data_IF_686424506343
#
_entry.id   IF_686424506343
#
_cell.length_a   1.000
_cell.length_b   1.000
_cell.length_c   1.000
_cell.angle_alpha   90.00
_cell.angle_beta   90.00
_cell.angle_gamma   90.00
#
_symmetry.space_group_name_H-M   'P 1'
#
loop_
_entity.id
_entity.type
_entity.pdbx_description
1 polymer ?
#
# COMPACT_ATOMS: atom_id res chain seq x y z
N UNK A 1 -34.38 12.43 27.08
CA UNK A 1 -32.95 12.93 28.21
C UNK A 1 -33.84 13.05 29.48
N UNK A 2 -33.45 12.42 30.80
CA UNK A 2 -33.90 12.34 31.73
C UNK A 2 -33.81 14.23 32.35
N UNK A 3 -34.96 14.60 33.20
CA UNK A 3 -34.81 15.74 33.62
C UNK A 3 -34.25 16.27 34.36
N UNK A 4 -33.30 17.57 34.38
CA UNK A 4 -32.34 18.01 35.19
C UNK A 4 -32.66 17.83 36.84
N UNK A 5 -32.22 16.81 37.23
CA UNK A 5 -32.36 16.93 38.96
C UNK A 5 -31.37 18.03 39.88
N UNK A 6 -32.19 18.89 40.19
CA UNK A 6 -30.48 20.30 41.09
C UNK A 6 -30.08 19.99 42.11
N UNK A 7 -30.69 18.52 42.39
CA UNK A 7 -30.41 17.56 44.26
C UNK A 7 -28.76 17.05 44.11
N UNK A 8 -28.97 16.62 42.87
CA UNK A 8 -27.74 15.59 42.38
C UNK A 8 -26.45 16.11 42.45
N UNK A 9 -25.82 15.32 42.86
CA UNK A 9 -24.32 16.00 42.95
C UNK A 9 -23.63 15.91 41.84
N UNK A 10 -23.01 17.19 41.59
CA UNK A 10 -22.31 17.52 39.95
C UNK A 10 -21.21 16.03 39.40
N UNK A 11 -21.24 16.03 38.06
CA UNK A 11 -20.87 14.68 37.36
C UNK A 11 -19.24 15.38 37.06
N UNK A 12 -19.12 16.35 37.04
CA UNK A 12 -17.93 17.01 37.15
C UNK A 12 -17.76 18.18 37.75
N UNK A 13 -16.72 18.27 38.49
CA UNK A 13 -16.38 19.23 39.17
C UNK A 13 -15.04 20.28 39.49
N UNK A 14 -14.77 21.10 38.89
CA UNK A 14 -13.03 21.33 38.57
C UNK A 14 -13.07 22.56 40.06
N UNK A 15 -11.93 22.58 40.77
CA UNK A 15 -11.54 23.50 41.22
C UNK A 15 -9.61 23.95 41.01
N UNK A 16 -9.74 25.37 40.57
CA UNK A 16 -8.36 25.81 41.05
C UNK A 16 -8.05 26.54 41.80
N UNK A 17 -7.11 25.53 42.54
CA UNK A 17 -6.70 26.63 44.06
C UNK A 17 -5.46 27.31 43.39
N UNK A 18 -5.48 28.43 44.25
CA UNK A 18 -4.15 29.24 44.26
C UNK A 18 -3.76 29.40 45.68
N UNK A 19 -2.46 29.45 46.39
CA UNK A 19 -1.89 29.55 47.05
C UNK A 19 -0.35 30.37 47.23
N UNK A 20 -0.42 31.39 48.40
CA UNK A 20 0.79 32.30 48.29
C UNK A 20 1.89 31.57 49.56
N UNK A 21 2.64 31.54 48.95
CA UNK A 21 3.29 31.07 50.47
C UNK A 21 4.02 32.26 50.31
N UNK A 22 4.43 32.50 52.12
CA UNK A 22 5.18 33.68 52.72
C UNK A 22 6.53 34.01 52.17
N UNK A 23 6.68 35.38 51.46
CA UNK A 23 8.04 36.04 51.32
C UNK A 23 9.19 35.46 51.96
N UNK A 24 10.40 34.47 51.17
CA UNK A 24 11.64 34.60 52.00
C UNK A 24 11.78 35.45 52.96
N UNK A 25 12.55 35.05 54.22
CA UNK A 25 12.48 36.46 55.76
C UNK A 25 13.76 36.70 55.34
N UNK A 26 14.28 36.55 54.12
CA UNK A 26 15.88 37.01 53.92
C UNK A 26 16.09 38.12 53.05
N UNK A 27 15.35 38.69 52.76
CA UNK A 27 15.37 40.02 51.46
C UNK A 27 14.33 41.16 52.00
N UNK A 28 13.97 41.16 53.32
CA UNK A 28 13.38 42.13 53.71
C UNK A 28 12.45 43.48 53.22
N UNK A 29 11.88 42.48 52.48
CA UNK A 29 10.11 43.06 51.64
C UNK A 29 10.54 43.35 50.04
N UNK A 30 11.84 43.40 49.95
CA UNK A 30 12.16 43.73 48.59
C UNK A 30 11.81 42.58 47.52
N UNK A 31 10.75 43.21 46.27
CA UNK A 31 10.59 42.40 45.76
C UNK A 31 11.36 42.55 44.52
N UNK A 32 12.46 42.09 44.05
CA UNK A 32 13.40 41.96 42.71
C UNK A 32 13.37 41.75 41.78
N UNK A 33 12.18 41.02 41.41
CA UNK A 33 12.32 39.80 39.89
C UNK A 33 10.64 39.29 40.17
N UNK A 34 10.29 39.56 38.84
CA UNK A 34 9.04 39.25 38.79
C UNK A 34 8.93 37.40 38.85
N UNK A 35 9.90 36.45 38.12
CA UNK A 35 9.85 35.40 38.96
C UNK A 35 10.20 34.88 40.22
N UNK A 36 10.35 35.57 41.39
CA UNK A 36 10.46 35.82 42.51
C UNK A 36 9.04 36.10 42.62
N UNK A 37 8.22 36.86 42.41
CA UNK A 37 6.57 36.58 43.03
C UNK A 37 6.11 35.43 42.38
N UNK A 38 6.45 34.58 41.23
CA UNK A 38 5.61 33.95 40.38
C UNK A 38 5.85 32.46 41.28
N UNK A 39 7.54 32.19 41.83
CA UNK A 39 7.42 31.14 42.70
C UNK A 39 7.07 31.09 44.23
N UNK A 40 6.52 32.21 44.30
CA UNK A 40 5.53 31.92 45.27
C UNK A 40 4.32 31.56 45.68
N UNK A 41 3.38 31.76 44.30
CA UNK A 41 2.28 31.36 44.00
C UNK A 41 2.34 30.12 43.74
N UNK A 42 1.75 29.02 44.19
CA UNK A 42 1.59 27.78 44.43
C UNK A 42 0.01 27.48 43.56
N UNK A 43 0.17 26.97 42.56
CA UNK A 43 -1.23 26.64 41.81
C UNK A 43 -1.54 25.24 42.09
N UNK A 44 -2.68 24.49 41.92
CA UNK A 44 -3.46 22.76 42.02
C UNK A 44 -4.77 22.87 41.06
N UNK A 45 -5.18 21.92 40.63
CA UNK A 45 -5.96 21.84 39.52
C UNK A 45 -6.58 20.52 40.51
N UNK A 46 -7.85 20.26 40.94
CA UNK A 46 -8.44 19.21 41.24
C UNK A 46 -9.83 19.21 40.37
N UNK A 47 -9.80 18.17 40.09
CA UNK A 47 -10.80 17.61 38.95
C UNK A 47 -11.45 16.18 39.13
N UNK A 48 -12.82 16.69 39.82
CA UNK A 48 -13.50 15.10 39.53
C UNK A 48 -14.82 14.95 38.65
N UNK A 49 -14.79 13.45 38.20
CA UNK A 49 -15.63 13.26 37.04
C UNK A 49 -16.27 12.12 37.53
N UNK A 50 -17.64 12.42 37.90
CA UNK A 50 -18.44 10.87 38.67
C UNK A 50 -19.58 10.46 37.44
N UNK A 51 -20.00 9.58 37.26
CA UNK A 51 -21.44 8.91 36.87
C UNK A 51 -21.24 9.92 35.51
N UNK A 52 -20.54 10.16 34.44
CA UNK A 52 -20.62 10.51 33.21
C UNK A 52 -20.74 9.75 32.28
N UNK A 53 -21.29 9.87 31.26
CA UNK A 53 -21.78 9.19 30.02
C UNK A 53 -21.59 10.74 29.06
N UNK A 54 -20.90 10.29 28.25
CA UNK A 54 -20.83 11.22 27.41
C UNK A 54 -20.73 10.94 25.42
N UNK A 55 -20.95 11.02 24.72
CA UNK A 55 -21.14 11.21 23.27
C UNK A 55 -20.18 12.19 22.74
N UNK A 56 -18.96 12.49 22.59
CA UNK A 56 -18.39 13.22 21.51
C UNK A 56 -17.85 12.89 20.40
N UNK A 57 -17.59 13.72 19.09
CA UNK A 57 -17.05 13.72 17.58
C UNK A 57 -15.28 14.46 18.18
N UNK A 58 -14.70 12.91 17.14
CA UNK A 58 -13.27 13.28 17.39
C UNK A 58 -12.60 14.87 17.06
N UNK A 59 -13.58 15.25 16.49
CA UNK A 59 -13.15 16.82 15.97
C UNK A 59 -13.26 18.11 16.98
N UNK A 60 -14.04 17.47 17.70
CA UNK A 60 -14.26 18.49 19.17
C UNK A 60 -13.31 18.37 19.80
N UNK A 61 -12.69 16.76 20.51
CA UNK A 61 -11.66 16.44 21.33
C UNK A 61 -10.82 17.30 20.98
N UNK A 62 -9.82 16.97 19.88
CA UNK A 62 -9.27 17.89 19.00
C UNK A 62 -9.30 19.10 19.23
N UNK A 63 -10.13 19.95 18.60
CA UNK A 63 -10.29 21.05 19.10
C UNK A 63 -10.55 21.78 20.76
N UNK A 64 -10.69 20.51 21.18
CA UNK A 64 -10.38 20.84 22.95
C UNK A 64 -8.99 20.74 23.36
N UNK A 65 -7.72 20.21 22.74
CA UNK A 65 -6.65 19.69 23.12
C UNK A 65 -5.57 20.79 23.15
N UNK A 66 -6.11 21.70 21.84
CA UNK A 66 -5.56 23.11 21.74
C UNK A 66 -5.85 23.80 22.84
N UNK A 67 -6.98 24.08 23.76
CA UNK A 67 -6.89 24.40 25.32
C UNK A 67 -6.79 24.16 26.01
N UNK A 68 -6.31 22.91 25.89
CA UNK A 68 -5.23 21.88 27.20
C UNK A 68 -3.80 21.80 27.05
N UNK A 69 -3.31 22.45 25.68
CA UNK A 69 -2.22 22.52 25.45
C UNK A 69 -1.58 24.01 25.94
N UNK A 70 -1.40 23.92 27.59
CA UNK A 70 -0.85 25.13 28.09
C UNK A 70 0.76 25.50 27.27
N UNK A 71 0.51 26.77 27.02
CA UNK A 71 1.76 27.87 26.47
C UNK A 71 2.83 28.09 27.76
N UNK A 72 4.45 27.26 27.15
CA UNK A 72 5.38 27.22 28.30
C UNK A 72 5.89 28.57 28.55
N UNK A 73 4.88 29.15 29.25
CA UNK A 73 5.86 30.62 29.71
C UNK A 73 5.92 30.42 31.07
N UNK A 74 5.13 29.87 31.98
CA UNK A 74 5.55 29.45 33.37
C UNK A 74 6.69 28.46 33.92
N UNK A 75 8.06 28.91 34.19
CA UNK A 75 8.89 27.92 34.66
C UNK A 75 8.44 26.77 35.56
N UNK A 76 6.98 26.55 35.90
CA UNK A 76 6.43 25.59 36.94
C UNK A 76 5.08 25.18 36.09
N UNK A 77 5.20 23.49 35.96
CA UNK A 77 4.21 22.84 35.17
C UNK A 77 2.56 22.74 36.32
N UNK A 78 1.82 23.24 35.94
CA UNK A 78 0.44 22.98 36.79
C UNK A 78 0.27 21.87 37.26
N UNK A 79 0.68 21.63 38.42
CA UNK A 79 0.03 20.56 39.46
C UNK A 79 -1.07 19.91 38.95
N UNK A 80 -1.76 18.53 38.72
CA UNK A 80 -3.29 18.06 37.89
C UNK A 80 -3.46 17.18 38.92
N UNK A 81 -4.85 17.38 39.41
CA UNK A 81 -4.92 16.20 40.50
C UNK A 81 -6.48 15.84 39.62
N UNK A 82 -6.55 14.55 38.71
CA UNK A 82 -7.87 14.06 38.55
C UNK A 82 -8.80 12.95 38.95
N UNK A 83 -9.99 12.78 39.27
CA UNK A 83 -10.45 11.57 39.94
C UNK A 83 -11.41 11.34 39.27
N UNK A 84 -11.49 9.95 38.68
CA UNK A 84 -12.61 9.83 37.69
C UNK A 84 -13.28 8.15 38.40
N UNK A 85 -14.81 8.35 38.20
CA UNK A 85 -15.75 7.41 38.58
C UNK A 85 -16.73 7.36 37.77
N UNK A 86 -16.95 5.79 37.72
CA UNK A 86 -17.94 5.47 36.42
C UNK A 86 -17.97 6.22 35.24
N UNK A 87 -16.93 6.78 34.71
CA UNK A 87 -17.36 7.58 33.44
C UNK A 87 -17.03 6.66 31.85
N UNK A 88 -17.97 7.25 31.25
CA UNK A 88 -18.16 6.47 29.63
C UNK A 88 -17.93 7.60 28.48
N UNK A 89 -17.37 7.14 27.67
CA UNK A 89 -16.95 8.32 26.85
C UNK A 89 -16.68 7.55 25.33
N UNK A 90 -17.73 8.07 24.43
CA UNK A 90 -18.21 7.04 22.77
C UNK A 90 -17.66 8.60 22.18
N UNK A 91 -16.27 8.14 21.45
CA UNK A 91 -15.93 8.88 20.48
C UNK A 91 -16.11 8.76 19.00
N UNK A 92 -16.98 9.61 18.57
CA UNK A 92 -17.37 8.82 16.71
C UNK A 92 -15.84 9.64 15.93
N UNK A 93 -15.68 8.99 15.02
CA UNK A 93 -14.47 9.38 14.01
C UNK A 93 -15.34 9.96 12.78
N UNK A 94 -15.28 11.14 13.09
CA UNK A 94 -15.83 12.00 11.84
C UNK A 94 -14.84 12.87 10.96
N UNK A 95 -13.42 12.23 10.99
CA UNK A 95 -12.84 13.07 10.43
C UNK A 95 -12.84 12.46 8.88
N UNK A 96 -11.83 13.21 7.76
CA UNK A 96 -11.81 12.13 6.63
C UNK A 96 -10.80 10.99 7.11
N UNK A 97 -10.84 9.77 6.73
CA UNK A 97 -9.82 8.85 6.89
C UNK A 97 -8.25 9.37 6.53
N UNK A 98 -7.65 8.86 7.26
CA UNK A 98 -5.87 9.49 6.92
C UNK A 98 -5.32 8.42 5.82
N UNK A 99 -5.89 6.80 5.56
CA UNK A 99 -5.91 6.09 4.67
C UNK A 99 -6.47 5.59 3.81
N UNK A 100 -6.98 6.00 2.34
CA UNK A 100 -7.26 5.52 1.55
C UNK A 100 -8.06 3.97 1.26
N UNK A 101 -7.24 2.99 2.07
CA UNK A 101 -7.53 2.00 2.27
C UNK A 101 -8.28 1.80 3.89
N UNK A 102 -7.98 2.27 4.73
CA UNK A 102 -8.95 1.98 5.81
C UNK A 102 -10.29 1.95 5.93
N UNK A 103 -10.89 0.48 6.47
CA UNK A 103 -12.11 0.20 6.86
C UNK A 103 -12.88 1.44 7.46
N UNK A 104 -14.12 1.50 6.65
CA UNK A 104 -14.36 3.42 7.27
C UNK A 104 -14.67 3.17 9.23
N UNK A 105 -14.99 4.70 9.15
CA UNK A 105 -14.53 5.06 10.63
C UNK A 105 -15.18 4.39 11.29
N UNK A 106 -14.31 3.94 12.62
CA UNK A 106 -15.25 2.34 13.88
C UNK A 106 -14.80 3.85 14.91
N UNK A 107 -15.92 3.82 15.46
CA UNK A 107 -16.45 4.20 17.04
C UNK A 107 -15.35 3.81 18.27
N UNK A 108 -14.97 4.20 19.03
CA UNK A 108 -13.91 4.35 20.31
C UNK A 108 -14.54 4.78 21.52
N UNK A 109 -14.78 3.42 22.04
CA UNK A 109 -15.54 3.36 23.61
C UNK A 109 -15.03 3.20 24.51
N UNK A 110 -14.77 4.46 25.51
CA UNK A 110 -14.06 4.08 26.60
C UNK A 110 -15.11 4.07 28.05
N UNK A 111 -14.56 3.12 28.90
CA UNK A 111 -15.21 2.90 30.00
C UNK A 111 -14.12 2.90 30.95
N UNK A 112 -14.09 3.82 32.00
CA UNK A 112 -13.35 4.03 33.18
C UNK A 112 -14.16 4.06 34.23
N UNK A 113 -13.88 3.03 35.36
CA UNK A 113 -14.23 2.69 36.90
C UNK A 113 -13.91 3.63 37.69
N UNK A 114 -12.81 3.23 38.15
CA UNK A 114 -12.35 4.02 39.00
C UNK A 114 -10.44 4.35 39.00
N UNK A 115 -10.27 5.49 38.55
CA UNK A 115 -9.16 5.97 38.31
C UNK A 115 -8.78 7.10 38.54
N UNK A 116 -7.16 7.25 39.43
CA UNK A 116 -6.30 8.66 39.18
C UNK A 116 -5.34 9.02 38.28
N UNK A 117 -5.46 10.23 38.20
CA UNK A 117 -4.84 11.17 37.42
C UNK A 117 -4.20 11.97 37.55
N UNK A 118 -2.69 11.52 37.59
CA UNK A 118 -1.88 13.01 38.56
C UNK A 118 -0.79 13.47 37.93
N UNK A 119 -0.68 14.53 37.94
CA UNK A 119 0.43 15.34 37.01
C UNK A 119 1.15 16.20 38.39
N UNK A 120 2.56 15.50 38.37
CA UNK A 120 3.21 15.97 39.27
C UNK A 120 3.90 17.75 39.21
N UNK A 121 4.83 18.24 39.67
CA UNK A 121 5.39 19.24 39.35
C UNK A 121 6.95 19.29 38.40
N UNK A 122 7.33 17.87 38.31
CA UNK A 122 8.36 17.54 36.99
C UNK A 122 7.82 17.56 35.81
N UNK A 123 6.39 17.55 35.63
CA UNK A 123 5.20 17.60 34.15
C UNK A 123 4.83 15.83 34.08
N UNK A 124 5.14 15.03 34.73
CA UNK A 124 4.59 13.50 34.56
C UNK A 124 3.83 13.83 35.20
N UNK A 125 2.56 13.01 34.23
CA UNK A 125 1.40 12.32 33.99
C UNK A 125 1.11 10.71 34.52
N UNK A 126 1.01 10.98 35.94
CA UNK A 126 1.08 9.13 36.95
C UNK A 126 -0.50 8.75 36.47
N UNK A 127 -0.92 7.74 36.00
CA UNK A 127 -1.77 7.36 35.37
C UNK A 127 -2.36 5.91 36.71
N UNK A 128 -3.29 6.16 37.62
CA UNK A 128 -3.30 4.46 38.24
C UNK A 128 -4.79 4.74 38.98
N UNK A 129 -4.83 2.89 39.03
CA UNK A 129 -5.91 2.81 40.27
C UNK A 129 -6.08 3.69 40.89
N UNK A 130 -7.70 3.68 41.46
CA UNK A 130 -7.95 4.16 42.70
C UNK A 130 -7.93 2.79 43.54
N UNK A 131 -7.17 2.64 44.26
CA UNK A 131 -6.67 1.49 45.66
C UNK A 131 -8.25 1.28 46.46
N UNK A 132 -9.16 0.72 45.90
CA UNK A 132 -10.66 0.41 46.81
C UNK A 132 -9.71 -0.19 48.22
N UNK A 133 -9.75 -0.30 49.39
CA UNK A 133 -9.59 -1.00 50.86
C UNK A 133 -9.48 -2.61 50.37
N UNK A 134 -9.43 -3.10 49.60
CA UNK A 134 -9.28 -4.28 49.11
C UNK A 134 -7.87 -5.00 48.88
N UNK A 135 -7.05 -4.33 49.42
CA UNK A 135 -5.72 -4.68 49.23
C UNK A 135 -5.06 -5.51 50.20
N UNK A 136 -5.58 -6.69 50.48
CA UNK A 136 -4.65 -8.18 50.83
C UNK A 136 -4.46 -9.41 50.16
N UNK A 137 -5.19 -9.13 48.87
CA UNK A 137 -5.33 -10.36 48.25
C UNK A 137 -5.81 -9.71 46.77
N UNK A 138 -5.78 -8.64 46.69
CA UNK A 138 -5.63 -8.23 44.95
C UNK A 138 -4.03 -7.73 43.90
N UNK A 139 -3.46 -7.43 45.12
CA UNK A 139 -1.86 -7.83 44.56
C UNK A 139 -1.35 -9.10 43.40
N UNK A 140 -1.93 -10.34 43.31
CA UNK A 140 -1.54 -11.69 42.90
C UNK A 140 -2.88 -11.50 41.77
N UNK A 141 -4.24 -11.30 42.14
CA UNK A 141 -5.16 -11.33 41.60
C UNK A 141 -6.32 -10.07 40.71
N UNK A 142 -5.15 -10.21 39.63
CA UNK A 142 -6.68 -9.84 38.13
C UNK A 142 -6.89 -10.57 37.74
N UNK A 143 -7.53 -11.75 38.29
CA UNK A 143 -9.13 -12.49 37.69
C UNK A 143 -10.48 -11.94 38.41
N UNK A 144 -9.82 -11.05 39.23
CA UNK A 144 -11.74 -10.57 39.82
C UNK A 144 -12.15 -9.02 39.12
N UNK A 145 -12.17 -8.39 38.00
CA UNK A 145 -12.44 -8.05 37.14
C UNK A 145 -12.96 -8.42 36.41
N UNK A 146 -12.20 -9.80 35.76
CA UNK A 146 -13.27 -10.84 35.12
C UNK A 146 -14.22 -11.58 35.37
N UNK A 147 -14.35 -11.94 36.60
CA UNK A 147 -15.41 -12.55 37.54
C UNK A 147 -16.95 -11.08 37.48
N UNK A 148 -16.58 -10.11 38.01
CA UNK A 148 -17.70 -9.59 38.83
C UNK A 148 -18.54 -9.33 37.35
N UNK A 149 -17.97 -9.08 36.17
CA UNK A 149 -18.72 -9.42 34.90
C UNK A 149 -19.23 -10.22 34.49
N UNK A 150 -18.80 -11.75 34.90
CA UNK A 150 -19.57 -13.13 34.73
C UNK A 150 -21.08 -13.41 34.63
N UNK A 151 -21.56 -12.43 33.81
CA UNK A 151 -23.02 -12.78 33.64
C UNK A 151 -22.60 -14.62 33.34
N UNK A 152 -23.89 -15.07 33.00
CA UNK A 152 -24.44 -16.58 32.37
C UNK A 152 -23.83 -16.42 31.11
N UNK A 153 -24.19 -14.89 30.34
CA UNK A 153 -23.41 -14.88 28.86
C UNK A 153 -22.16 -14.73 28.87
N UNK A 154 -21.03 -14.94 29.63
CA UNK A 154 -19.84 -14.74 29.71
C UNK A 154 -19.35 -16.30 29.45
N UNK A 155 -19.84 -17.19 30.26
CA UNK A 155 -19.45 -19.20 29.74
C UNK A 155 -19.92 -19.14 28.23
N UNK A 156 -20.96 -18.28 27.70
CA UNK A 156 -21.57 -18.38 26.46
C UNK A 156 -20.66 -17.87 25.48
N UNK A 157 -20.13 -16.37 25.75
CA UNK A 157 -19.26 -15.42 25.12
C UNK A 157 -17.83 -16.10 25.11
N UNK A 158 -17.30 -17.05 25.94
CA UNK A 158 -16.34 -17.92 25.71
C UNK A 158 -16.46 -19.06 24.83
N UNK A 159 -17.47 -19.82 25.20
CA UNK A 159 -17.60 -20.66 24.29
C UNK A 159 -17.92 -20.52 22.76
N UNK A 160 -18.35 -19.12 22.56
CA UNK A 160 -18.35 -18.39 21.33
C UNK A 160 -17.00 -18.08 21.05
N UNK A 161 -16.62 -17.18 21.74
CA UNK A 161 -14.76 -17.25 21.27
C UNK A 161 -14.13 -18.66 20.83
N UNK A 162 -14.32 -19.74 21.87
CA UNK A 162 -13.84 -20.80 21.71
C UNK A 162 -14.10 -21.49 19.93
N UNK A 163 -15.23 -20.87 19.81
CA UNK A 163 -15.76 -22.18 18.77
C UNK A 163 -15.15 -20.43 17.30
N UNK A 164 -15.34 -20.31 17.48
CA UNK A 164 -14.93 -18.46 16.59
C UNK A 164 -13.27 -19.17 16.55
N UNK A 165 -12.68 -19.29 17.27
CA UNK A 165 -11.19 -19.81 17.61
C UNK A 165 -11.09 -20.52 16.33
N UNK A 166 -12.12 -22.13 16.21
CA UNK A 166 -12.15 -22.99 15.58
C UNK A 166 -12.55 -22.78 14.42
N UNK A 167 -12.97 -22.04 14.09
CA UNK A 167 -14.31 -21.83 12.64
C UNK A 167 -12.78 -20.90 12.30
N UNK A 168 -12.04 -19.85 13.13
CA UNK A 168 -10.80 -19.28 11.47
C UNK A 168 -9.97 -19.78 11.90
N UNK A 169 -9.19 -21.21 12.79
CA UNK A 169 -8.15 -21.97 12.72
C UNK A 169 -8.57 -23.33 11.01
N UNK A 170 -10.12 -23.54 11.20
CA UNK A 170 -10.50 -24.19 9.80
C UNK A 170 -9.87 -22.75 8.69
N UNK A 171 -10.43 -21.96 8.76
CA UNK A 171 -10.12 -21.15 7.61
C UNK A 171 -8.76 -20.84 7.33
N UNK A 172 -8.20 -20.82 8.66
CA UNK A 172 -6.88 -20.55 8.20
C UNK A 172 -6.49 -21.74 7.54
N UNK A 173 -6.82 -23.09 7.67
CA UNK A 173 -6.14 -24.00 7.38
C UNK A 173 -6.56 -24.11 5.80
N UNK A 174 -8.10 -24.07 5.39
CA UNK A 174 -8.70 -23.81 4.30
C UNK A 174 -7.54 -23.17 3.12
N UNK A 175 -7.40 -21.52 3.62
CA UNK A 175 -6.43 -20.64 3.08
C UNK A 175 -5.12 -21.43 2.51
N UNK A 176 -4.48 -21.96 3.64
CA UNK A 176 -3.47 -22.75 3.33
C UNK A 176 -3.27 -23.40 2.27
N UNK A 177 -4.30 -24.48 2.10
CA UNK A 177 -4.66 -25.08 1.06
C UNK A 177 -4.66 -24.94 0.07
N UNK A 178 -5.60 -23.71 -0.02
CA UNK A 178 -5.61 -22.61 -1.53
C UNK A 178 -4.81 -22.19 -1.78
N UNK A 179 -4.08 -21.71 -0.85
CA UNK A 179 -2.42 -20.80 -1.24
C UNK A 179 -1.38 -22.20 -1.94
N UNK A 180 -1.26 -23.00 -1.35
CA UNK A 180 -0.52 -24.27 -1.83
C UNK A 180 -1.29 -24.36 -3.30
N UNK A 181 -2.19 -24.82 -3.29
CA UNK A 181 -3.22 -25.00 -4.86
C UNK A 181 -2.79 -23.76 -6.05
N UNK A 182 -2.84 -22.91 -5.51
CA UNK A 182 -3.04 -21.68 -6.74
C UNK A 182 -1.06 -21.38 -7.01
N UNK A 183 -0.57 -22.17 -5.91
CA UNK A 183 1.20 -21.52 -6.25
C UNK A 183 1.49 -22.87 -7.01
N UNK A 184 0.88 -24.14 -6.52
CA UNK A 184 0.74 -25.08 -8.26
C UNK A 184 0.21 -24.95 -9.34
N UNK A 185 -0.76 -24.18 -8.96
CA UNK A 185 -1.53 -23.69 -10.62
C UNK A 185 -0.60 -22.79 -11.51
N UNK A 186 0.04 -21.87 -10.46
CA UNK A 186 0.48 -20.84 -11.46
C UNK A 186 1.95 -21.57 -11.68
N UNK A 187 2.48 -22.35 -11.10
CA UNK A 187 3.95 -23.15 -11.38
C UNK A 187 3.35 -23.70 -12.74
N UNK A 188 2.42 -24.49 -13.03
CA UNK A 188 2.30 -25.56 -14.15
C UNK A 188 1.63 -24.20 -15.33
N UNK A 189 1.26 -23.25 -15.06
CA UNK A 189 0.60 -22.21 -16.05
C UNK A 189 2.01 -21.71 -16.48
N UNK A 190 3.10 -21.23 -15.70
CA UNK A 190 4.55 -20.54 -16.01
C UNK A 190 5.29 -21.96 -16.84
N UNK A 191 5.08 -23.12 -16.45
CA UNK A 191 5.63 -23.94 -17.22
C UNK A 191 5.52 -24.54 -18.75
N UNK A 192 3.89 -24.56 -18.62
CA UNK A 192 3.18 -24.72 -19.76
C UNK A 192 3.31 -23.37 -21.06
N UNK A 193 3.14 -22.07 -20.22
CA UNK A 193 3.59 -21.11 -20.78
C UNK A 193 5.23 -21.03 -22.14
N UNK A 194 6.10 -21.80 -20.64
CA UNK A 194 7.29 -21.51 -21.68
C UNK A 194 7.35 -22.17 -22.32
N UNK A 195 6.92 -24.06 -22.01
CA UNK A 195 7.23 -24.66 -23.10
C UNK A 195 6.28 -24.63 -25.06
N UNK A 196 4.99 -23.85 -24.58
CA UNK A 196 4.52 -23.39 -26.02
C UNK A 196 5.41 -22.03 -26.47
N UNK A 197 6.09 -20.89 -26.03
CA UNK A 197 7.18 -20.26 -26.19
C UNK A 197 8.51 -20.88 -27.15
N UNK A 198 8.91 -21.86 -26.02
CA UNK A 198 9.73 -22.92 -26.84
C UNK A 198 9.63 -23.56 -28.26
N UNK A 199 7.97 -24.56 -28.16
CA UNK A 199 7.79 -24.66 -29.29
C UNK A 199 7.74 -23.66 -30.55
N UNK A 200 7.09 -22.86 -30.55
CA UNK A 200 7.26 -21.55 -31.29
C UNK A 200 8.13 -20.95 -31.55
N UNK A 201 9.52 -20.77 -31.06
CA UNK A 201 10.66 -21.01 -31.59
C UNK A 201 11.47 -21.91 -32.26
N UNK A 202 11.17 -23.11 -31.99
CA UNK A 202 11.39 -24.41 -32.68
C UNK A 202 11.33 -24.31 -34.34
N UNK A 203 9.69 -23.78 -34.17
CA UNK A 203 9.31 -24.12 -35.13
C UNK A 203 9.76 -22.56 -36.03
N UNK A 204 9.73 -21.66 -35.61
CA UNK A 204 10.62 -20.48 -35.95
C UNK A 204 11.62 -21.13 -36.72
N UNK A 205 12.38 -21.01 -35.96
CA UNK A 205 13.86 -21.82 -36.22
C UNK A 205 14.12 -23.07 -37.43
N UNK A 206 13.39 -23.59 -37.40
CA UNK A 206 13.32 -25.08 -38.48
C UNK A 206 12.89 -24.49 -39.70
N UNK A 207 11.36 -23.48 -39.95
CA UNK A 207 11.13 -22.24 -41.03
C UNK A 207 12.25 -21.32 -41.50
N UNK A 208 13.23 -20.98 -40.24
CA UNK A 208 14.06 -19.96 -40.97
C UNK A 208 14.99 -20.56 -41.99
N UNK A 209 15.98 -22.17 -41.37
CA UNK A 209 16.66 -23.49 -41.55
C UNK A 209 15.83 -23.94 -43.18
N UNK A 210 14.41 -23.66 -43.26
CA UNK A 210 13.83 -24.12 -44.81
C UNK A 210 14.07 -23.06 -46.05
N UNK A 211 13.90 -21.56 -45.27
CA UNK A 211 13.48 -20.44 -45.58
C UNK A 211 15.66 -20.20 -46.66
N UNK A 212 16.15 -20.36 -45.69
CA UNK A 212 18.17 -20.59 -46.09
C UNK A 212 18.07 -21.31 -47.00
N UNK A 213 17.86 -22.37 -46.73
CA UNK A 213 17.96 -23.70 -47.90
C UNK A 213 17.78 -23.39 -49.14
N UNK A 214 16.31 -23.18 -49.19
CA UNK A 214 15.49 -22.45 -50.25
C UNK A 214 16.37 -21.37 -51.30
N UNK A 215 16.70 -20.64 -50.49
CA UNK A 215 17.30 -19.48 -50.84
C UNK A 215 18.51 -19.67 -51.62
N UNK A 216 19.43 -20.68 -51.02
CA UNK A 216 20.61 -21.15 -51.54
C UNK A 216 20.43 -21.93 -52.48
N UNK A 217 19.27 -22.97 -52.75
CA UNK A 217 19.00 -23.53 -53.74
C UNK A 217 18.67 -22.76 -54.82
N UNK A 218 17.77 -21.81 -54.92
CA UNK A 218 17.31 -20.82 -55.92
C UNK A 218 18.58 -20.31 -56.50
N UNK A 219 19.93 -19.66 -55.56
CA UNK A 219 21.20 -18.96 -55.69
C UNK A 219 21.58 -19.91 -56.33
N UNK A 220 21.88 -21.35 -56.27
CA UNK A 220 22.95 -22.32 -57.31
C UNK A 220 22.13 -22.44 -58.37
N UNK A 221 20.89 -22.80 -58.96
CA UNK A 221 20.04 -22.66 -60.10
C UNK A 221 19.97 -21.55 -60.73
N UNK A 222 19.74 -20.43 -60.63
CA UNK A 222 20.75 -18.97 -60.73
C UNK A 222 21.99 -18.84 -61.69
N UNK A 223 23.24 -19.45 -61.10
CA UNK A 223 24.19 -19.57 -61.44
C UNK A 223 24.20 -20.26 -62.28
N UNK A 224 23.60 -21.88 -62.50
CA UNK A 224 24.09 -22.91 -63.32
C UNK A 224 23.42 -22.44 -64.69
N UNK A 225 22.06 -21.67 -64.72
CA UNK A 225 21.11 -21.27 -65.63
C UNK A 225 21.97 -19.63 -66.03
N UNK A 226 22.88 -18.96 -65.41
CA UNK A 226 23.83 -18.32 -65.92
C UNK A 226 24.70 -18.91 -66.74
N UNK A 227 25.80 -19.94 -66.52
CA UNK A 227 26.71 -20.75 -67.05
C UNK A 227 26.37 -21.28 -67.99
N UNK A 228 24.60 -22.05 -67.94
CA UNK A 228 24.42 -22.35 -69.68
C UNK A 228 24.03 -21.56 -70.56
N UNK A 229 23.18 -20.46 -70.12
CA UNK A 229 23.27 -19.46 -71.40
C UNK A 229 24.04 -18.78 -71.73
N UNK A 230 25.70 -18.37 -70.77
CA UNK A 230 26.95 -18.05 -71.38
C UNK A 230 27.52 -19.01 -72.43
N UNK A 231 27.30 -20.38 -72.01
CA UNK A 231 27.68 -21.81 -73.30
C UNK A 231 26.91 -21.67 -74.33
N UNK A 232 25.27 -21.51 -74.23
CA UNK A 232 24.63 -21.18 -75.82
C UNK A 232 25.21 -20.08 -76.37
N UNK A 233 25.40 -18.71 -75.65
CA UNK A 233 26.27 -17.58 -76.52
C UNK A 233 27.39 -17.86 -76.94
N UNK A 234 28.32 -18.52 -75.85
CA UNK A 234 29.27 -19.14 -77.05
C UNK A 234 29.37 -19.98 -78.26
N UNK A 235 28.21 -20.82 -78.38
CA UNK A 235 28.00 -21.58 -79.36
C UNK A 235 27.30 -20.94 -80.49
N UNK A 236 26.67 -20.42 -80.35
CA UNK A 236 25.96 -19.23 -81.05
C UNK A 236 26.89 -18.88 -81.81
N UNK A 237 27.49 -18.05 -81.31
CA UNK A 237 29.01 -17.18 -81.77
C UNK A 237 30.00 -17.68 -82.69
N UNK A 238 30.21 -19.30 -81.98
CA UNK A 238 31.13 -20.54 -82.74
C UNK A 238 30.47 -20.51 -84.03
N UNK A 239 28.73 -21.12 -84.30
CA UNK A 239 27.82 -21.58 -85.78
C UNK A 239 27.77 -20.47 -86.51
N UNK A 240 28.14 -19.20 -85.83
CA UNK A 240 27.73 -18.06 -86.52
C UNK A 240 28.90 -18.03 -87.56
N UNK A 241 30.45 -17.55 -86.58
CA UNK A 241 31.60 -17.84 -87.54
C UNK A 241 32.03 -18.64 -88.20
N UNK A 242 31.15 -20.19 -88.17
CA UNK A 242 31.64 -21.02 -88.93
C UNK A 242 30.69 -21.15 -89.95
N UNK A 243 29.41 -20.33 -90.02
CA UNK A 243 28.89 -20.23 -91.04
C UNK A 243 29.45 -18.95 -92.34
N UNK A 244 29.85 -18.12 -91.16
CA UNK A 244 30.43 -16.20 -91.95
C UNK A 244 31.53 -17.36 -92.90
N UNK A 245 32.58 -18.04 -92.38
CA UNK A 245 33.86 -18.84 -93.32
C UNK A 245 33.20 -20.17 -93.94
N UNK A 246 32.12 -20.55 -94.37
CA UNK A 246 31.59 -21.83 -95.29
C UNK A 246 30.46 -20.50 -96.40
N UNK A 247 30.37 -19.30 -96.01
CA UNK A 247 29.82 -18.55 -97.05
C UNK A 247 31.01 -17.95 -97.24
N UNK A 248 32.02 -17.65 -97.03
CA UNK A 248 33.26 -17.03 -97.80
C UNK A 248 33.83 -18.05 -98.84
N UNK A 249 33.35 -19.25 -98.87
CA UNK A 249 34.01 -20.30 -99.79
C UNK A 249 32.98 -20.24 -100.79
N UNK A 250 31.57 -20.17 -100.74
CA UNK A 250 30.22 -20.78 -101.18
C UNK A 250 29.92 -18.74 -101.75
N UNK A 251 29.94 -18.52 -102.77
CA UNK A 251 29.79 -17.23 -103.80
C UNK A 251 29.16 -15.98 -103.15
N UNK A 252 29.76 -15.02 -104.01
CA UNK A 252 28.96 -13.97 -103.90
C UNK A 252 28.11 -14.07 -104.26
N UNK A 253 27.11 -13.13 -103.50
CA UNK A 253 26.00 -11.79 -104.03
C UNK A 253 25.36 -11.22 -103.13
N UNK A 254 25.07 -9.99 -103.43
CA UNK A 254 24.03 -9.22 -102.52
C UNK A 254 22.70 -9.61 -101.47
N UNK A 255 22.93 -8.69 -100.54
CA UNK A 255 21.63 -8.00 -100.48
C UNK A 255 21.11 -7.12 -99.09
N UNK A 256 21.43 -6.14 -99.28
CA UNK A 256 20.50 -4.66 -98.48
C UNK A 256 20.21 -4.88 -97.36
N UNK A 257 19.28 -4.59 -96.34
CA UNK A 257 18.57 -3.93 -95.20
C UNK A 257 19.18 -3.49 -94.15
N UNK A 258 18.54 -2.01 -93.74
CA UNK A 258 18.93 -1.69 -92.52
C UNK A 258 18.24 -1.60 -91.42
N UNK A 259 18.45 -0.94 -90.96
CA UNK A 259 17.89 -1.77 -89.24
C UNK A 259 16.35 -0.79 -88.68
N UNK A 260 15.86 -1.57 -87.77
CA UNK A 260 14.60 -1.24 -86.59
C UNK A 260 15.20 -1.34 -85.35
N UNK A 261 14.81 0.67 -85.02
CA UNK A 261 15.34 0.69 -83.38
C UNK A 261 14.40 0.11 -82.77
N UNK A 262 15.49 0.28 -80.82
CA UNK A 262 15.21 -0.30 -79.87
C UNK A 262 13.47 0.31 -79.15
N UNK A 263 12.85 -0.53 -78.85
CA UNK A 263 11.73 0.24 -77.51
C UNK A 263 11.75 -0.31 -76.27
N UNK A 264 12.71 -0.30 -75.07
CA UNK A 264 12.13 -0.02 -74.11
C UNK A 264 11.15 -0.02 -73.37
N UNK A 265 10.38 -0.83 -72.70
CA UNK A 265 9.25 -0.25 -71.55
C UNK A 265 9.38 -0.63 -70.08
N UNK A 266 9.71 -0.17 -69.25
CA UNK A 266 9.82 0.20 -67.97
C UNK A 266 8.42 -0.17 -67.61
N UNK A 267 7.91 -0.27 -66.37
CA UNK A 267 7.00 -0.30 -65.93
C UNK A 267 6.77 -0.61 -63.94
N UNK A 268 7.51 0.20 -63.23
CA UNK A 268 7.22 -0.34 -61.74
C UNK A 268 5.85 -0.51 -61.67
N UNK A 269 5.64 -1.32 -60.89
CA UNK A 269 4.29 -1.24 -59.78
C UNK A 269 4.60 -1.99 -58.44
N UNK A 270 4.62 -1.10 -56.86
CA UNK A 270 4.83 -1.00 -56.12
C UNK A 270 2.80 -1.21 -55.76
N UNK A 271 2.95 -2.32 -54.91
CA UNK A 271 1.36 -2.76 -54.31
C UNK A 271 1.96 -3.03 -52.46
N UNK A 272 1.88 -2.09 -52.25
CA UNK A 272 1.67 -2.14 -50.31
C UNK A 272 0.49 -2.83 -50.16
N UNK A 273 0.49 -4.19 -49.08
CA UNK A 273 -0.45 -4.90 -48.69
C UNK A 273 -0.38 -4.92 -47.07
N UNK A 274 -0.62 -3.85 -46.31
CA UNK A 274 -0.87 -4.07 -44.62
C UNK A 274 -1.84 -4.94 -44.63
N UNK A 275 -1.26 -5.93 -43.88
CA UNK A 275 -2.11 -6.96 -42.58
C UNK A 275 -1.48 -7.08 -41.14
N UNK A 276 -2.64 -6.93 -40.56
CA UNK A 276 -2.62 -6.49 -38.83
C UNK A 276 -1.42 -7.36 -38.11
#
# INVERSE_FOLDING_TARGET
MAPYNPEAPPCLRLRLEESLKPPPKENNGHVLDKKSIESWLKQNADIRINDLCLVVNMSTIIGLADLAEDEIIASNTLPLNITLENVRINLIEDRPPVNITSPGPVPLNLAIGRMHVKRDKNGILHIQPIETNLNEMAASNYPLTAALFRQPDTMQRERERDRELLSLQLIMQQIKLENDNLRKQLQNAKDNSENYRQKTKQETDALRSYLKAAQDDINILLEEKKALLDTIRSLQLQVTTLNVTKKSEGNSSSISCAPRDYALYSSHTKDDLKQN
#
